data_IF_950678255872
#
_entry.id   IF_950678255872
#
_cell.length_a   1.000
_cell.length_b   1.000
_cell.length_c   1.000
_cell.angle_alpha   90.00
_cell.angle_beta   90.00
_cell.angle_gamma   90.00
#
_symmetry.space_group_name_H-M   'P 1'
#
loop_
_entity.id
_entity.type
_entity.pdbx_description
1 polymer ?
#
# COMPACT_ATOMS: atom_id res chain seq x y z
N UNK A 1 -3.54 20.07 -61.48
CA UNK A 1 -4.71 19.48 -60.65
C UNK A 1 -3.54 18.22 -60.26
N UNK A 2 -2.87 18.23 -59.44
CA UNK A 2 -2.24 16.31 -59.55
C UNK A 2 -3.22 15.47 -58.39
N UNK A 3 -3.57 14.70 -58.74
CA UNK A 3 -4.57 13.25 -58.09
C UNK A 3 -3.64 12.35 -57.65
N UNK A 4 -3.63 12.32 -56.11
CA UNK A 4 -2.61 11.14 -55.41
C UNK A 4 -3.68 9.60 -55.39
N UNK A 5 -3.31 8.94 -55.30
CA UNK A 5 -3.60 7.36 -55.38
C UNK A 5 -3.67 7.03 -53.97
N UNK A 6 -5.13 6.06 -53.59
CA UNK A 6 -5.47 5.90 -52.04
C UNK A 6 -4.28 4.51 -51.82
N UNK A 7 -3.46 4.77 -50.43
CA UNK A 7 -2.93 3.01 -50.09
C UNK A 7 -3.83 2.76 -48.68
N UNK A 8 -4.14 1.29 -49.16
CA UNK A 8 -4.90 0.01 -48.46
C UNK A 8 -3.79 -0.36 -47.63
N UNK A 9 -3.97 0.22 -46.50
CA UNK A 9 -3.11 -0.94 -45.60
C UNK A 9 -4.02 -1.59 -44.35
N UNK A 10 -3.96 -2.94 -44.88
CA UNK A 10 -4.79 -4.00 -44.03
C UNK A 10 -4.17 -3.88 -42.44
N UNK A 11 -4.93 -4.30 -41.53
CA UNK A 11 -4.78 -4.55 -40.37
C UNK A 11 -4.77 -5.85 -39.98
N UNK A 12 -3.78 -6.63 -39.69
CA UNK A 12 -4.45 -7.91 -39.13
C UNK A 12 -4.44 -7.99 -37.48
N UNK A 13 -6.10 -8.48 -37.66
CA UNK A 13 -6.39 -8.50 -35.95
C UNK A 13 -5.57 -10.16 -35.30
N UNK A 14 -4.68 -10.17 -34.49
CA UNK A 14 -4.24 -11.52 -34.06
C UNK A 14 -5.14 -11.32 -32.32
N UNK A 15 -5.95 -12.01 -31.48
CA UNK A 15 -6.45 -12.45 -30.82
C UNK A 15 -5.75 -12.96 -29.23
N UNK A 16 -5.28 -11.92 -28.98
CA UNK A 16 -4.85 -12.25 -27.56
C UNK A 16 -6.28 -12.63 -26.77
N UNK A 17 -6.41 -13.76 -26.69
CA UNK A 17 -7.17 -14.29 -25.40
C UNK A 17 -6.71 -14.00 -24.30
N UNK A 18 -6.96 -12.86 -23.46
CA UNK A 18 -6.70 -12.79 -21.71
C UNK A 18 -7.58 -13.24 -20.92
N UNK A 19 -6.77 -14.21 -20.20
CA UNK A 19 -7.59 -14.65 -19.59
C UNK A 19 -7.40 -13.97 -18.02
N UNK A 20 -8.56 -13.73 -17.15
CA UNK A 20 -8.43 -12.44 -16.24
C UNK A 20 -8.20 -13.78 -14.75
N UNK A 21 -6.49 -13.79 -14.02
CA UNK A 21 -6.55 -14.54 -13.15
C UNK A 21 -7.52 -14.45 -12.17
N UNK A 22 -8.33 -15.26 -11.25
CA UNK A 22 -9.53 -14.60 -10.71
C UNK A 22 -9.27 -14.70 -8.81
N UNK A 23 -7.68 -14.44 -8.49
CA UNK A 23 -7.70 -14.49 -7.05
C UNK A 23 -7.05 -12.77 -6.88
N UNK A 24 -8.84 -12.80 -6.42
CA UNK A 24 -8.57 -11.69 -5.88
C UNK A 24 -7.95 -11.59 -4.71
N UNK A 25 -6.23 -10.57 -4.01
CA UNK A 25 -5.96 -10.39 -3.20
C UNK A 25 -6.88 -10.30 -1.85
N UNK A 26 -7.05 -10.51 -0.73
CA UNK A 26 -7.67 -10.27 0.55
C UNK A 26 -7.20 -9.03 1.44
N UNK A 27 -7.06 -8.21 1.07
CA UNK A 27 -6.67 -6.31 1.40
C UNK A 27 -8.26 -6.79 2.57
N UNK A 28 -8.39 -6.74 3.83
CA UNK A 28 -9.31 -6.69 5.02
C UNK A 28 -9.41 -5.55 4.98
N UNK A 29 -10.51 -5.08 4.26
CA UNK A 29 -11.66 -3.93 4.35
C UNK A 29 -11.75 -3.33 6.05
N UNK A 30 -11.16 -2.72 6.51
CA UNK A 30 -12.14 -2.07 8.45
C UNK A 30 -12.88 -1.42 7.92
N UNK A 31 -14.42 -1.28 8.53
CA UNK A 31 -15.52 -0.65 8.53
C UNK A 31 -15.15 1.01 8.35
N UNK A 32 -16.03 1.58 8.22
CA UNK A 32 -16.11 2.92 8.60
C UNK A 32 -17.27 2.61 9.38
N UNK A 33 -17.30 2.16 10.25
CA UNK A 33 -18.23 2.12 11.07
C UNK A 33 -17.80 3.04 12.46
N UNK A 34 -18.20 4.76 12.04
CA UNK A 34 -17.99 4.81 13.31
C UNK A 34 -19.34 4.98 13.99
N UNK A 35 -19.20 4.10 15.21
CA UNK A 35 -20.48 4.06 16.65
C UNK A 35 -19.88 5.39 17.16
N UNK A 36 -20.42 6.33 17.13
CA UNK A 36 -20.88 7.26 18.18
C UNK A 36 -21.73 6.15 19.31
N UNK A 37 -20.29 5.83 20.12
CA UNK A 37 -21.14 5.12 21.62
C UNK A 37 -21.54 6.35 22.52
N UNK A 38 -22.82 6.54 22.87
CA UNK A 38 -23.41 7.22 23.94
C UNK A 38 -23.25 6.59 25.32
N UNK A 39 -22.79 7.60 26.35
CA UNK A 39 -22.11 6.34 27.35
C UNK A 39 -22.89 6.25 28.18
N UNK A 40 -22.71 5.36 28.86
CA UNK A 40 -23.64 5.11 30.38
C UNK A 40 -22.69 4.04 31.22
N UNK A 41 -22.05 5.20 32.45
CA UNK A 41 -21.34 4.63 33.00
C UNK A 41 -21.98 3.65 34.56
N UNK A 42 -21.38 2.21 34.72
CA UNK A 42 -21.80 1.91 35.81
C UNK A 42 -20.86 1.00 36.31
N UNK A 43 -20.18 1.80 37.51
CA UNK A 43 -19.83 0.82 39.24
C UNK A 43 -19.37 -0.65 38.56
N UNK A 44 -17.91 -0.48 38.54
CA UNK A 44 -17.05 -1.92 38.33
C UNK A 44 -16.10 -2.17 40.31
N UNK A 45 -16.40 -3.34 41.01
CA UNK A 45 -15.51 -3.30 42.28
C UNK A 45 -14.49 -4.15 41.65
N UNK A 46 -13.58 -3.49 42.61
CA UNK A 46 -12.77 -4.24 43.26
C UNK A 46 -12.63 -5.19 44.26
N UNK A 47 -11.55 -6.34 43.43
CA UNK A 47 -11.31 -7.48 44.33
C UNK A 47 -9.84 -8.07 44.06
N UNK A 48 -9.08 -7.86 45.08
CA UNK A 48 -7.71 -8.51 44.72
C UNK A 48 -7.61 -10.08 44.94
N UNK A 49 -6.84 -10.65 44.24
CA UNK A 49 -6.14 -11.95 44.85
C UNK A 49 -4.20 -11.94 44.73
N UNK A 50 -3.97 -12.11 45.80
CA UNK A 50 -2.64 -12.17 45.45
C UNK A 50 -1.44 -13.63 45.69
N UNK A 51 -0.51 -13.62 45.25
CA UNK A 51 0.75 -14.63 44.85
C UNK A 51 1.01 -16.08 45.92
N UNK A 52 1.31 -17.27 45.13
CA UNK A 52 1.86 -18.08 45.46
C UNK A 52 2.59 -18.91 44.12
N UNK A 53 4.00 -19.15 44.61
CA UNK A 53 4.93 -19.72 45.32
C UNK A 53 5.09 -21.03 44.67
N UNK A 54 6.62 -21.38 44.36
CA UNK A 54 6.67 -22.90 44.19
C UNK A 54 6.62 -24.18 43.88
N UNK A 55 7.83 -24.72 43.21
CA UNK A 55 8.43 -26.03 43.00
C UNK A 55 9.16 -26.20 41.52
N UNK A 56 10.22 -26.62 42.29
CA UNK A 56 11.12 -27.57 41.20
C UNK A 56 11.15 -28.92 41.36
N UNK A 57 11.28 -29.94 40.49
CA UNK A 57 12.52 -30.78 40.36
C UNK A 57 13.57 -31.07 39.41
N UNK A 58 14.23 -31.70 39.78
CA UNK A 58 15.25 -32.52 38.79
C UNK A 58 15.16 -33.21 38.33
N UNK A 59 16.46 -33.61 37.31
CA UNK A 59 16.91 -35.00 37.08
C UNK A 59 16.57 -34.99 35.01
N UNK A 60 17.00 -35.93 34.46
CA UNK A 60 18.07 -37.14 34.35
C UNK A 60 19.36 -36.81 33.14
N UNK A 61 20.52 -36.93 33.02
CA UNK A 61 21.81 -37.48 32.55
C UNK A 61 21.45 -38.31 31.62
N UNK A 62 21.60 -38.51 30.31
CA UNK A 62 21.68 -39.52 29.73
C UNK A 62 22.38 -39.14 28.32
N UNK A 63 23.67 -39.76 28.89
CA UNK A 63 24.72 -39.87 27.26
C UNK A 63 24.85 -40.92 27.12
N UNK A 64 25.20 -40.60 25.46
CA UNK A 64 25.82 -42.00 24.48
C UNK A 64 26.16 -41.16 23.33
N UNK A 65 26.36 -41.74 21.99
CA UNK A 65 28.04 -42.11 22.18
C UNK A 65 28.62 -40.77 20.59
N UNK A 66 29.73 -41.08 20.90
CA UNK A 66 30.60 -40.91 19.85
C UNK A 66 30.85 -40.77 18.18
N UNK A 67 30.93 -40.13 16.83
CA UNK A 67 31.39 -40.34 15.94
C UNK A 67 30.67 -40.80 15.07
N UNK A 68 30.33 -40.54 13.15
CA UNK A 68 31.72 -39.54 12.90
C UNK A 68 31.55 -38.25 11.90
N UNK A 69 32.69 -38.00 11.98
CA UNK A 69 32.66 -36.78 11.14
C UNK A 69 31.93 -35.81 9.75
N UNK A 70 31.68 -34.99 10.02
CA UNK A 70 31.04 -33.74 9.25
C UNK A 70 32.17 -33.08 8.74
N UNK A 71 33.00 -33.35 8.81
CA UNK A 71 34.36 -32.54 7.69
C UNK A 71 33.99 -32.57 6.39
N UNK A 72 33.13 -31.88 5.72
CA UNK A 72 33.02 -32.25 4.37
C UNK A 72 31.55 -31.23 3.56
N UNK A 73 31.04 -30.49 4.72
CA UNK A 73 30.04 -29.22 4.21
C UNK A 73 29.84 -28.23 4.51
N UNK A 74 30.81 -27.60 4.78
CA UNK A 74 31.18 -26.11 5.56
C UNK A 74 31.44 -25.08 4.71
N UNK A 75 31.53 -25.43 2.85
CA UNK A 75 32.99 -24.41 1.94
C UNK A 75 31.14 -24.65 0.90
N UNK A 76 30.29 -25.42 0.85
CA UNK A 76 29.06 -24.85 0.27
C UNK A 76 27.97 -23.68 0.13
N UNK A 77 27.86 -23.18 1.78
CA UNK A 77 26.83 -23.04 2.08
C UNK A 77 27.51 -21.67 2.57
N UNK A 78 28.37 -21.25 2.15
CA UNK A 78 29.23 -19.67 2.39
C UNK A 78 29.29 -18.59 1.09
N UNK A 79 27.93 -19.03 0.12
CA UNK A 79 28.56 -18.28 -0.89
C UNK A 79 27.44 -17.19 -0.84
N UNK A 80 26.35 -17.12 -0.27
CA UNK A 80 25.36 -15.95 -0.94
C UNK A 80 24.78 -15.31 -0.17
N UNK A 81 25.61 -14.71 1.09
CA UNK A 81 24.58 -13.51 1.91
C UNK A 81 25.23 -12.24 1.49
N UNK A 82 25.17 -12.01 0.23
CA UNK A 82 24.67 -10.76 -0.06
C UNK A 82 23.94 -10.08 0.58
N UNK A 83 24.43 -9.00 1.43
CA UNK A 83 23.75 -8.32 2.05
C UNK A 83 22.68 -7.35 0.86
N UNK A 84 21.67 -7.87 0.85
CA UNK A 84 21.04 -7.40 -0.64
C UNK A 84 19.93 -6.39 0.51
N UNK A 85 20.42 -4.96 0.23
CA UNK A 85 20.13 -3.78 0.74
C UNK A 85 18.43 -4.15 0.41
N UNK A 86 17.57 -4.64 0.87
CA UNK A 86 16.00 -4.59 0.69
C UNK A 86 15.52 -2.79 0.81
N UNK A 87 14.71 -2.65 0.01
CA UNK A 87 14.36 -1.41 0.40
C UNK A 87 12.93 -1.13 0.53
N UNK A 88 12.09 -0.94 1.89
CA UNK A 88 10.92 -1.16 2.48
C UNK A 88 9.90 0.10 1.42
N UNK A 89 8.78 -0.95 0.99
CA UNK A 89 7.83 -0.48 0.45
C UNK A 89 6.20 -0.50 1.12
N UNK A 90 5.71 0.78 1.01
CA UNK A 90 4.05 1.29 1.88
C UNK A 90 3.03 0.74 0.54
N UNK A 91 2.90 0.01 1.71
CA UNK A 91 1.73 -0.53 -0.20
C UNK A 91 0.18 0.37 0.25
N UNK A 92 -0.33 1.54 -0.62
CA UNK A 92 -1.40 1.89 -0.34
C UNK A 92 -2.33 1.58 -2.04
N UNK A 93 -3.92 2.35 -1.68
CA UNK A 93 -4.67 1.91 -2.50
C UNK A 93 -4.50 2.78 -3.81
N UNK A 94 -4.71 1.76 -5.19
CA UNK A 94 -4.86 2.83 -6.61
C UNK A 94 -5.86 3.42 -6.46
N UNK A 95 -6.09 4.64 -7.70
CA UNK A 95 -7.18 4.93 -7.63
C UNK A 95 -8.36 4.09 -8.26
N UNK A 96 -8.07 3.07 -8.39
CA UNK A 96 -9.10 1.91 -8.99
C UNK A 96 -9.17 0.90 -8.62
N UNK A 97 -8.62 0.64 -6.98
CA UNK A 97 -8.46 -0.12 -6.16
C UNK A 97 -7.91 -1.52 -7.27
N UNK A 98 -7.56 -1.93 -7.87
CA UNK A 98 -7.44 -3.00 -8.60
C UNK A 98 -5.86 -3.53 -8.17
N UNK A 99 -4.93 -3.12 -7.93
CA UNK A 99 -3.74 -3.17 -7.74
C UNK A 99 -3.69 -2.06 -6.77
N UNK A 100 -2.47 -2.57 -5.55
CA UNK A 100 -1.88 -1.18 -4.95
C UNK A 100 -1.02 -0.63 -5.30
N UNK A 101 -0.98 0.73 -5.15
CA UNK A 101 0.37 1.54 -5.13
C UNK A 101 1.15 1.76 -4.35
N UNK A 102 2.63 1.12 -4.59
CA UNK A 102 3.74 1.57 -3.55
C UNK A 102 3.94 2.69 -3.83
N UNK A 103 4.22 3.61 -2.25
CA UNK A 103 4.99 4.35 -1.57
C UNK A 103 6.17 4.21 -1.13
N UNK A 104 7.42 4.80 -1.13
CA UNK A 104 8.70 5.22 -1.17
C UNK A 104 9.16 6.50 -0.02
N UNK A 105 8.99 6.47 0.82
CA UNK A 105 9.19 8.21 1.40
C UNK A 105 11.22 8.25 1.09
N UNK A 106 11.23 9.19 0.96
CA UNK A 106 12.37 9.71 0.60
C UNK A 106 13.39 10.25 2.19
N UNK A 107 14.08 9.09 2.79
CA UNK A 107 14.94 9.35 3.92
C UNK A 107 15.20 11.01 4.76
N UNK A 108 15.25 11.31 5.40
CA UNK A 108 14.86 12.91 5.91
C UNK A 108 14.73 14.15 5.18
N UNK A 109 13.34 13.34 4.82
CA UNK A 109 12.53 14.51 3.98
C UNK A 109 11.30 14.63 3.72
N UNK A 110 10.10 15.18 3.23
CA UNK A 110 8.93 15.14 3.53
C UNK A 110 8.66 15.16 1.59
N UNK A 111 9.38 14.33 0.83
CA UNK A 111 9.22 13.98 0.27
C UNK A 111 9.10 12.06 -0.70
N UNK A 112 7.97 12.13 -1.27
CA UNK A 112 8.14 10.22 -1.91
C UNK A 112 8.18 10.15 -3.54
N UNK A 113 8.19 8.84 -3.76
CA UNK A 113 7.87 8.43 -5.02
C UNK A 113 6.79 7.58 -4.92
N UNK A 114 5.99 7.31 -6.15
CA UNK A 114 4.82 6.00 -5.50
C UNK A 114 4.98 5.36 -7.37
N UNK A 115 4.74 4.56 -6.78
CA UNK A 115 5.31 3.09 -8.00
C UNK A 115 3.93 2.39 -8.25
N UNK A 116 3.40 2.10 -9.39
CA UNK A 116 2.39 1.79 -9.66
C UNK A 116 2.83 0.57 -10.91
N UNK A 117 1.60 -0.61 -10.32
CA UNK A 117 1.67 -2.18 -11.18
C UNK A 117 2.02 -1.70 -12.27
N UNK A 118 2.89 -2.74 -12.73
CA UNK A 118 2.78 -3.23 -14.18
C UNK A 118 2.72 -4.34 -14.94
N UNK A 119 3.30 -5.32 -13.93
CA UNK A 119 3.15 -6.41 -14.61
C UNK A 119 3.79 -7.92 -13.20
N UNK A 120 3.36 -8.98 -13.48
CA UNK A 120 4.04 -9.67 -12.46
C UNK A 120 4.63 -10.63 -13.71
N UNK A 121 6.14 -11.22 -12.58
CA UNK A 121 7.16 -11.79 -13.48
C UNK A 121 7.57 -12.82 -12.46
N UNK A 122 7.87 -14.41 -12.89
CA UNK A 122 8.32 -15.71 -12.27
C UNK A 122 8.48 -15.28 -11.12
N UNK A 123 9.37 -14.27 -10.20
CA UNK A 123 9.75 -14.44 -9.21
C UNK A 123 9.33 -12.85 -8.34
N UNK A 124 8.93 -12.04 -9.17
CA UNK A 124 8.50 -10.36 -8.42
C UNK A 124 7.75 -9.81 -9.28
N UNK A 125 7.19 -8.64 -8.69
CA UNK A 125 6.14 -8.10 -9.56
C UNK A 125 6.82 -6.57 -9.73
N UNK A 126 6.79 -6.10 -11.04
CA UNK A 126 7.05 -4.72 -11.78
C UNK A 126 6.20 -3.39 -11.17
N UNK A 127 6.91 -2.46 -10.95
CA UNK A 127 6.77 -1.54 -10.70
C UNK A 127 6.74 -0.36 -11.56
N UNK A 128 6.48 0.76 -11.91
CA UNK A 128 6.92 1.81 -12.86
C UNK A 128 6.73 3.41 -11.89
N UNK A 129 7.64 3.96 -12.19
CA UNK A 129 7.45 5.36 -11.03
C UNK A 129 6.11 6.08 -11.50
N UNK A 130 4.89 6.45 -11.16
CA UNK A 130 3.76 7.09 -11.62
C UNK A 130 4.31 8.68 -12.39
N UNK A 131 5.18 9.22 -11.61
CA UNK A 131 5.54 10.28 -11.81
C UNK A 131 6.67 10.32 -13.34
N UNK A 132 7.54 9.58 -13.57
CA UNK A 132 8.10 9.24 -15.10
C UNK A 132 6.82 8.61 -15.83
N UNK A 133 5.77 7.85 -15.71
CA UNK A 133 4.95 7.49 -16.50
C UNK A 133 4.11 8.51 -16.76
N UNK A 134 3.68 9.64 -15.90
CA UNK A 134 3.41 10.64 -16.97
C UNK A 134 4.21 12.10 -17.75
N UNK A 135 5.39 11.74 -17.42
CA UNK A 135 6.55 12.35 -18.20
C UNK A 135 6.70 11.41 -19.87
N UNK A 136 6.42 10.54 -20.09
CA UNK A 136 6.30 9.16 -21.12
C UNK A 136 7.38 8.82 -20.78
N UNK A 137 8.24 8.41 -19.87
CA UNK A 137 9.30 7.50 -19.43
C UNK A 137 9.37 6.82 -18.97
N UNK A 138 9.91 5.61 -18.58
CA UNK A 138 9.43 4.13 -17.70
C UNK A 138 10.51 4.13 -16.73
N UNK A 139 10.06 4.31 -15.53
CA UNK A 139 11.23 4.09 -14.63
C UNK A 139 10.98 2.49 -13.57
N UNK A 140 11.52 1.53 -14.73
CA UNK A 140 11.07 0.15 -13.54
C UNK A 140 11.23 -0.03 -12.44
N UNK A 141 10.89 -0.81 -11.53
CA UNK A 141 11.64 -1.19 -10.04
C UNK A 141 10.86 -2.46 -10.07
N UNK A 142 11.85 -3.77 -9.45
CA UNK A 142 11.15 -5.52 -9.12
C UNK A 142 10.97 -4.98 -7.49
N UNK A 143 10.11 -5.72 -7.04
CA UNK A 143 9.29 -5.42 -6.07
C UNK A 143 9.20 -6.85 -5.59
N UNK A 144 9.59 -7.50 -4.31
CA UNK A 144 9.68 -8.29 -3.65
C UNK A 144 8.58 -8.63 -2.58
N UNK A 145 7.18 -9.72 -3.22
CA UNK A 145 6.57 -9.67 -2.06
C UNK A 145 5.64 -9.18 -1.68
N UNK A 146 5.82 -8.04 -2.90
CA UNK A 146 4.42 -6.85 -2.61
C UNK A 146 5.18 -5.82 -1.66
N UNK A 147 6.52 -6.08 -0.50
CA UNK A 147 7.06 -4.97 0.08
C UNK A 147 8.08 -4.42 0.24
N UNK A 148 8.64 -5.28 -0.88
CA UNK A 148 10.00 -4.60 -0.39
C UNK A 148 11.05 -4.37 -1.94
N UNK A 149 11.18 -3.51 -2.43
CA UNK A 149 11.98 -2.96 -3.77
C UNK A 149 13.54 -3.49 -3.53
N UNK A 150 13.51 -3.99 -4.60
CA UNK A 150 15.46 -4.63 -5.01
C UNK A 150 16.29 -3.62 -5.10
N UNK A 151 16.00 -2.50 -5.80
CA UNK A 151 17.24 -1.45 -6.02
C UNK A 151 16.33 0.09 -4.56
N UNK A 152 17.53 0.89 -4.76
CA UNK A 152 17.11 1.93 -3.81
C UNK A 152 16.03 3.01 -4.96
N UNK A 153 14.76 2.95 -4.29
CA UNK A 153 13.82 4.22 -5.50
C UNK A 153 14.47 5.44 -5.49
N UNK A 154 15.23 6.04 -4.71
CA UNK A 154 15.81 7.23 -4.48
C UNK A 154 16.89 7.59 -5.41
N UNK A 155 17.47 6.29 -5.71
CA UNK A 155 18.52 6.29 -6.77
C UNK A 155 18.51 5.90 -8.18
N UNK A 156 16.95 5.32 -8.73
CA UNK A 156 17.13 5.41 -10.17
C UNK A 156 16.74 6.49 -11.22
N UNK A 157 17.40 6.53 -12.08
CA UNK A 157 17.56 7.55 -12.85
C UNK A 157 15.89 7.93 -13.41
N UNK A 158 15.00 8.85 -12.19
CA UNK A 158 13.96 9.39 -12.32
C UNK A 158 14.57 10.59 -13.36
N UNK A 159 13.23 10.94 -13.83
CA UNK A 159 13.14 12.61 -14.48
C UNK A 159 12.05 12.81 -14.34
N UNK A 160 11.09 12.55 -13.45
CA UNK A 160 10.18 13.47 -12.56
C UNK A 160 10.83 13.76 -10.89
N UNK A 161 10.64 15.10 -10.82
CA UNK A 161 10.70 15.24 -9.16
C UNK A 161 9.37 14.20 -8.23
N UNK A 162 10.25 13.92 -7.18
CA UNK A 162 9.10 13.50 -5.77
C UNK A 162 8.07 14.51 -5.82
N UNK A 163 7.33 13.75 -5.21
CA UNK A 163 5.94 14.33 -4.75
C UNK A 163 6.19 14.72 -3.16
N UNK A 164 5.43 16.26 -2.59
CA UNK A 164 5.00 15.67 -1.16
C UNK A 164 4.17 14.53 -0.72
N UNK A 165 4.98 13.67 0.46
CA UNK A 165 4.01 12.77 0.99
C UNK A 165 3.00 13.12 1.89
N UNK A 166 2.70 14.31 2.27
CA UNK A 166 2.07 14.54 2.50
C UNK A 166 0.37 14.57 1.75
N UNK A 167 0.51 15.13 0.79
CA UNK A 167 -0.51 15.28 -0.79
C UNK A 167 -0.50 13.86 -1.19
N UNK A 168 0.32 13.18 -1.51
CA UNK A 168 0.16 11.71 -1.90
C UNK A 168 -0.70 11.41 -0.68
N UNK A 169 -0.16 10.97 0.53
CA UNK A 169 -1.20 10.33 1.62
C UNK A 169 -2.66 10.45 1.35
N UNK A 170 -2.87 12.13 1.43
CA UNK A 170 -4.26 12.41 1.59
C UNK A 170 -4.84 11.96 -0.11
N UNK A 171 -4.61 11.73 -1.11
CA UNK A 171 -4.99 11.13 -1.95
C UNK A 171 -4.95 9.59 -2.18
N UNK A 172 -4.37 8.92 -1.32
CA UNK A 172 -4.70 7.60 -0.90
C UNK A 172 -5.99 7.42 0.00
N UNK A 173 -6.02 8.13 1.40
CA UNK A 173 -6.88 8.46 2.37
C UNK A 173 -8.54 8.30 1.43
N UNK A 174 -8.30 9.76 0.73
CA UNK A 174 -9.84 10.00 -0.15
C UNK A 174 -10.19 8.78 -1.00
N UNK A 175 -9.24 8.60 -1.82
CA UNK A 175 -9.61 6.87 -2.98
C UNK A 175 -10.00 5.91 -2.14
N UNK A 176 -8.97 5.42 -0.73
CA UNK A 176 -9.58 4.44 0.20
C UNK A 176 -11.10 4.64 0.42
N UNK A 177 -11.39 6.02 0.88
CA UNK A 177 -12.91 6.60 1.83
C UNK A 177 -13.61 6.70 0.14
N UNK A 178 -13.56 6.60 -0.97
CA UNK A 178 -14.28 6.53 -2.26
C UNK A 178 -14.72 5.31 -2.38
N UNK A 179 -13.35 4.44 -2.18
CA UNK A 179 -13.49 3.02 -2.77
C UNK A 179 -14.48 2.31 -1.70
N UNK A 180 -14.32 2.52 -0.30
CA UNK A 180 -15.18 1.82 0.91
C UNK A 180 -16.34 2.05 0.51
N UNK A 181 -16.80 3.21 0.67
CA UNK A 181 -18.19 3.73 0.25
C UNK A 181 -19.04 3.15 -0.81
N UNK A 182 -18.11 2.91 -1.84
CA UNK A 182 -18.84 2.32 -3.21
C UNK A 182 -19.32 0.59 -3.42
N UNK A 183 -18.67 0.22 -2.02
CA UNK A 183 -18.77 -1.13 -1.47
C UNK A 183 -19.55 -1.46 -0.42
N UNK A 184 -19.61 -0.59 0.28
CA UNK A 184 -20.97 -0.04 1.53
C UNK A 184 -22.02 -0.20 1.28
N UNK A 185 -22.88 -0.94 1.34
CA UNK A 185 -24.52 -0.59 1.08
C UNK A 185 -25.13 0.60 2.31
N UNK A 186 -24.81 0.77 2.96
CA UNK A 186 -25.11 1.76 3.67
C UNK A 186 -24.86 3.14 2.93
N UNK A 187 -23.75 3.36 2.58
CA UNK A 187 -23.31 4.63 1.75
C UNK A 187 -24.17 4.85 -0.01
N UNK A 188 -25.10 3.87 -0.02
CA UNK A 188 -26.21 4.04 -1.32
C UNK A 188 -27.24 4.83 -1.05
N UNK A 189 -27.62 5.58 -0.17
CA UNK A 189 -28.31 6.25 0.03
C UNK A 189 -28.09 7.70 0.23
N UNK A 190 -26.56 8.25 0.55
CA UNK A 190 -26.03 8.79 1.43
C UNK A 190 -26.11 10.20 -0.09
N UNK A 191 -26.52 11.43 0.50
CA UNK A 191 -26.49 12.26 -0.29
C UNK A 191 -24.72 12.63 -1.09
N UNK A 192 -24.16 12.87 -1.59
CA UNK A 192 -22.91 12.86 -2.11
C UNK A 192 -22.12 14.13 -1.62
N UNK A 193 -22.66 15.32 -0.60
CA UNK A 193 -22.33 16.01 0.32
C UNK A 193 -21.52 15.41 2.10
N UNK A 194 -22.92 14.31 2.14
CA UNK A 194 -22.48 13.42 3.30
C UNK A 194 -20.98 12.88 3.48
N UNK A 195 -21.24 12.22 2.51
CA UNK A 195 -20.36 10.97 2.28
C UNK A 195 -18.54 12.39 1.92
N UNK A 196 -19.02 13.46 1.25
CA UNK A 196 -17.89 14.83 1.52
C UNK A 196 -17.70 14.51 2.92
N UNK A 197 -18.22 14.78 3.85
CA UNK A 197 -18.05 15.16 5.54
C UNK A 197 -17.61 14.08 6.10
N UNK A 198 -18.27 12.90 5.33
CA UNK A 198 -17.65 11.90 6.13
C UNK A 198 -16.03 11.30 5.73
N UNK A 199 -15.37 11.53 4.57
CA UNK A 199 -14.62 11.44 4.66
C UNK A 199 -13.59 12.62 4.65
N UNK A 200 -14.04 13.59 5.24
CA UNK A 200 -13.35 15.08 5.90
C UNK A 200 -12.92 14.78 7.00
N UNK A 201 -14.16 14.50 8.08
CA UNK A 201 -13.80 13.52 9.36
C UNK A 201 -13.20 12.39 9.41
N UNK A 202 -12.83 11.47 8.40
CA UNK A 202 -11.99 10.56 8.95
C UNK A 202 -11.30 11.05 8.19
N UNK A 203 -10.40 11.88 6.80
CA UNK A 203 -8.91 12.98 7.24
C UNK A 203 -8.74 13.23 9.03
N UNK A 204 -9.88 13.47 9.08
CA UNK A 204 -9.24 14.47 10.60
C UNK A 204 -8.73 13.33 11.57
N UNK A 205 -9.55 11.99 11.37
CA UNK A 205 -9.40 11.57 12.99
C UNK A 205 -8.38 10.55 12.44
N UNK A 206 -7.69 10.23 11.11
CA UNK A 206 -6.80 8.72 10.93
C UNK A 206 -5.31 9.74 10.78
N UNK A 207 -4.82 10.56 11.81
CA UNK A 207 -3.99 11.67 11.94
C UNK A 207 -2.79 11.38 13.08
N UNK A 208 -1.68 11.69 12.75
CA UNK A 208 -0.48 11.70 13.71
C UNK A 208 -0.56 12.55 14.41
N UNK A 209 0.24 12.25 15.94
CA UNK A 209 -0.12 12.79 17.09
C UNK A 209 0.34 14.56 17.07
N UNK A 210 1.00 14.19 15.49
CA UNK A 210 1.77 15.84 15.08
C UNK A 210 0.45 17.18 14.42
N UNK A 211 -0.20 18.28 15.17
CA UNK A 211 -0.71 18.89 14.86
C UNK A 211 -0.54 19.46 13.46
N UNK A 212 1.07 19.78 12.84
CA UNK A 212 1.47 20.52 12.01
C UNK A 212 0.93 19.53 11.03
N UNK A 213 1.54 18.00 10.76
CA UNK A 213 1.15 17.59 9.78
C UNK A 213 -0.73 17.52 9.51
N UNK A 214 -1.32 17.07 10.60
CA UNK A 214 -2.74 17.09 10.28
C UNK A 214 -3.21 18.50 10.03
N UNK A 215 -2.76 19.88 9.89
CA UNK A 215 -3.31 20.97 9.44
C UNK A 215 -2.69 21.09 7.99
N UNK A 216 -1.59 20.67 7.98
CA UNK A 216 -1.02 20.50 6.37
C UNK A 216 -1.75 19.80 5.08
N UNK A 217 -2.65 18.87 5.47
CA UNK A 217 -3.04 17.39 5.01
C UNK A 217 -4.62 18.02 4.57
N UNK A 218 -5.34 18.33 6.30
CA UNK A 218 -7.12 19.22 5.76
C UNK A 218 -6.63 20.26 4.53
N UNK A 219 -5.62 21.34 5.21
CA UNK A 219 -5.13 22.19 4.19
C UNK A 219 -5.09 21.51 2.68
N UNK A 220 -4.70 20.64 2.27
CA UNK A 220 -4.57 19.82 1.55
C UNK A 220 -5.81 19.40 0.00
N UNK A 221 -7.02 18.81 1.40
CA UNK A 221 -7.88 17.96 1.44
C UNK A 221 -9.35 19.25 0.92
N UNK A 222 -9.11 20.25 1.82
CA UNK A 222 -9.65 21.34 1.63
C UNK A 222 -9.22 22.39 0.31
N UNK A 223 -8.30 22.42 -0.11
CA UNK A 223 -7.49 23.13 -1.32
C UNK A 223 -8.49 23.00 -2.64
N UNK A 224 -9.14 21.50 -2.67
CA UNK A 224 -9.86 21.65 -3.87
C UNK A 224 -10.98 20.97 -3.80
N UNK A 225 -11.20 21.37 -2.39
CA UNK A 225 -13.10 21.56 -2.14
C UNK A 225 -13.94 20.30 -2.87
N UNK A 226 -15.32 20.61 -2.10
CA UNK A 226 -16.26 19.35 -2.63
C UNK A 226 -16.39 19.33 -4.17
N UNK A 227 -16.28 21.10 -4.88
CA UNK A 227 -16.82 20.84 -5.85
C UNK A 227 -15.68 19.69 -7.50
N UNK A 228 -14.04 20.04 -6.72
CA UNK A 228 -13.45 18.87 -7.28
C UNK A 228 -14.20 17.45 -7.07
N UNK A 229 -14.24 16.74 -5.92
CA UNK A 229 -15.19 15.53 -5.89
C UNK A 229 -16.52 15.05 -6.01
N UNK A 230 -17.40 16.47 -6.30
CA UNK A 230 -18.71 15.71 -6.26
C UNK A 230 -18.91 14.44 -7.35
N UNK A 231 -18.46 14.90 -8.70
CA UNK A 231 -19.39 13.70 -9.78
C UNK A 231 -18.12 12.64 -9.13
N UNK A 232 -17.43 12.10 -8.74
CA UNK A 232 -17.51 11.13 -8.04
C UNK A 232 -17.86 10.28 -6.64
N UNK A 233 -18.56 11.69 -6.22
CA UNK A 233 -19.52 11.24 -5.02
C UNK A 233 -20.93 10.71 -5.58
N UNK A 234 -21.64 11.54 -6.85
CA UNK A 234 -22.48 11.91 -6.80
C UNK A 234 -23.26 10.58 -7.76
N UNK A 235 -23.05 9.32 -7.42
CA UNK A 235 -23.39 7.92 -7.99
C UNK A 235 -25.51 8.25 -8.46
#
# INVERSE_FOLDING_TARGET
MMRYPPTSAARSTRGSEYVPSSSKPPYNVVLIGLHKSEGSSKDEKSLAVGPSKDEEPLTVRTEAPPTPDIAANSAFTRGLQQNVRMFPAVANVSSKGIHPVLRYDIPGGNLCYTFMYQRTNARCDVYLCAGCRKLGTRVPVPVLNGEFFTKDPGRLPHVCSPWKSVEDEVKRLIYKACQEACVTPECADKKPRQLYQEIDDYVDIHYSEDPSRREEMLNFFHRNGYKARRTTLAR
#
